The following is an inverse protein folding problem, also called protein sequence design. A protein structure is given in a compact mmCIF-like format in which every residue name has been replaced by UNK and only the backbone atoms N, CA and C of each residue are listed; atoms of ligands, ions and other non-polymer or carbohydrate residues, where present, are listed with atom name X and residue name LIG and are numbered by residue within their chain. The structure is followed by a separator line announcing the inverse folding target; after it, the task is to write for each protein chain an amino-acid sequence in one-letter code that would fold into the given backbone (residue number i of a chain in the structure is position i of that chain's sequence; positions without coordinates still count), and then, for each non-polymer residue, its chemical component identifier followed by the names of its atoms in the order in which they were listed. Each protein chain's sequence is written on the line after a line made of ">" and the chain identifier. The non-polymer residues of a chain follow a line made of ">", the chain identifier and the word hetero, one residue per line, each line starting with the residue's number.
data_IF_975176473393
#
_entry.id   IF_975176473393
#
_cell.length_a   1.000
_cell.length_b   1.000
_cell.length_c   1.000
_cell.angle_alpha   90.00
_cell.angle_beta   90.00
_cell.angle_gamma   90.00
#
_symmetry.space_group_name_H-M   'P 1'
#
loop_
_entity.id
_entity.type
_entity.pdbx_description
1 polymer ?
#
# COMPACT_ATOMS: atom_id res chain seq x y z
N UNK A 1 61.88 -16.29 -5.45
CA UNK A 1 61.08 -15.11 -5.40
C UNK A 1 60.22 -14.22 -5.73
N UNK A 2 59.37 -14.53 -6.80
CA UNK A 2 58.69 -13.21 -7.56
C UNK A 2 57.50 -12.29 -6.53
N UNK A 3 58.13 -11.19 -6.34
CA UNK A 3 57.57 -9.71 -5.80
C UNK A 3 55.95 -9.55 -6.49
N UNK A 4 55.20 -9.90 -6.78
CA UNK A 4 53.98 -9.26 -7.28
C UNK A 4 53.98 -7.32 -6.73
N UNK A 5 54.30 -6.84 -7.25
CA UNK A 5 54.25 -5.47 -7.38
C UNK A 5 52.40 -5.26 -7.53
N UNK A 6 52.14 -4.88 -6.51
CA UNK A 6 50.51 -3.96 -6.41
C UNK A 6 50.34 -3.14 -7.40
N UNK A 7 50.15 -2.86 -8.31
CA UNK A 7 49.13 -2.06 -9.12
C UNK A 7 48.71 -0.76 -8.34
N UNK A 8 48.99 0.32 -8.76
CA UNK A 8 48.98 1.41 -8.33
C UNK A 8 47.32 2.04 -8.96
N UNK A 9 46.54 2.17 -8.12
CA UNK A 9 45.25 2.56 -8.16
C UNK A 9 45.03 3.95 -9.18
N UNK A 10 44.27 4.41 -9.64
CA UNK A 10 44.27 5.44 -10.85
C UNK A 10 43.70 6.90 -9.79
N UNK A 11 44.09 7.75 -10.03
CA UNK A 11 43.73 8.66 -9.57
C UNK A 11 42.41 8.90 -8.92
N UNK A 12 41.15 8.89 -10.06
CA UNK A 12 39.45 8.11 -10.05
C UNK A 12 39.58 7.12 -8.78
N UNK A 13 40.18 6.25 -9.00
CA UNK A 13 39.91 5.27 -8.33
C UNK A 13 40.21 4.85 -6.90
N UNK A 14 41.44 6.00 -6.48
CA UNK A 14 41.71 6.26 -4.80
C UNK A 14 40.83 7.29 -4.74
N UNK A 15 40.57 8.27 -5.29
CA UNK A 15 39.36 9.29 -5.21
C UNK A 15 37.94 8.46 -4.17
N UNK A 16 37.46 7.55 -4.97
CA UNK A 16 36.43 6.74 -4.55
C UNK A 16 36.47 5.97 -3.81
N UNK A 17 37.68 5.49 -3.47
CA UNK A 17 38.20 4.78 -2.22
C UNK A 17 37.83 5.52 -0.97
N UNK A 18 38.60 6.97 -1.29
CA UNK A 18 38.70 7.61 -0.21
C UNK A 18 37.72 8.13 0.61
N UNK A 19 36.68 8.37 -0.52
CA UNK A 19 34.83 8.79 -0.36
C UNK A 19 33.98 7.46 0.06
N UNK A 20 34.33 6.62 -0.35
CA UNK A 20 33.75 5.19 0.31
C UNK A 20 33.91 4.65 1.59
N UNK A 21 35.57 5.34 2.04
CA UNK A 21 35.70 4.85 3.40
C UNK A 21 35.54 5.95 4.37
N UNK A 22 35.44 7.55 3.56
CA UNK A 22 34.87 8.24 4.56
C UNK A 22 33.16 7.96 5.32
N UNK A 23 32.74 7.65 3.99
CA UNK A 23 31.24 7.49 3.72
C UNK A 23 30.64 6.23 5.05
N UNK A 24 31.36 4.90 5.09
CA UNK A 24 31.72 3.99 5.95
C UNK A 24 31.93 4.33 7.56
N UNK A 25 33.22 5.23 7.86
CA UNK A 25 33.51 5.50 8.99
C UNK A 25 32.04 6.80 9.42
N UNK A 26 31.64 7.33 8.53
CA UNK A 26 30.85 8.67 9.35
C UNK A 26 29.89 7.56 9.33
N UNK A 27 29.63 6.91 8.53
CA UNK A 27 28.09 5.78 9.07
C UNK A 27 28.17 5.30 10.66
N UNK A 28 29.80 4.34 10.74
CA UNK A 28 29.97 4.31 11.95
C UNK A 28 30.08 4.58 13.03
N UNK A 29 30.49 6.03 13.24
CA UNK A 29 30.55 7.53 13.44
C UNK A 29 28.85 7.58 14.32
N UNK A 30 28.36 7.61 13.52
CA UNK A 30 26.69 7.85 14.11
C UNK A 30 25.83 6.77 14.67
N UNK A 31 26.27 5.56 13.83
CA UNK A 31 25.45 3.91 14.63
C UNK A 31 26.14 4.07 15.99
N UNK A 32 27.43 4.27 16.09
CA UNK A 32 28.18 3.54 17.64
C UNK A 32 28.08 4.82 18.36
N UNK A 33 28.05 5.87 17.90
CA UNK A 33 28.43 7.08 18.95
C UNK A 33 26.46 7.38 19.33
N UNK A 34 25.42 7.55 18.10
CA UNK A 34 24.16 7.83 18.92
C UNK A 34 23.83 6.17 20.06
N UNK A 35 24.49 5.48 20.10
CA UNK A 35 24.35 4.76 21.59
C UNK A 35 25.34 5.02 22.88
N UNK A 36 26.03 6.27 22.84
CA UNK A 36 26.54 6.19 23.73
C UNK A 36 25.58 7.44 24.44
N UNK A 37 25.07 7.37 25.88
CA UNK A 37 24.84 8.04 26.88
C UNK A 37 25.78 9.28 26.77
N UNK A 38 25.32 10.77 26.47
CA UNK A 38 25.62 11.94 26.59
C UNK A 38 26.62 12.35 25.62
N UNK A 39 27.34 11.66 24.28
CA UNK A 39 27.43 11.99 23.52
C UNK A 39 27.42 12.89 22.53
N UNK A 40 26.18 13.29 22.91
CA UNK A 40 25.69 14.37 21.74
C UNK A 40 25.69 14.31 20.30
N UNK A 41 26.03 12.81 19.53
CA UNK A 41 25.93 12.59 18.33
C UNK A 41 24.20 11.74 18.32
N UNK A 42 24.03 12.96 17.26
CA UNK A 42 22.55 13.03 16.61
C UNK A 42 22.14 11.38 15.57
N UNK A 43 21.23 10.37 16.29
CA UNK A 43 20.91 9.43 15.32
C UNK A 43 20.67 9.74 13.85
N UNK A 44 20.22 8.40 13.24
CA UNK A 44 20.11 8.96 11.51
C UNK A 44 18.95 9.42 11.14
N UNK A 45 17.31 8.96 12.37
CA UNK A 45 16.18 9.62 12.41
C UNK A 45 15.93 11.18 12.96
N UNK A 46 17.09 11.69 13.74
CA UNK A 46 17.24 13.15 14.10
C UNK A 46 17.88 13.72 13.09
N UNK A 47 19.09 13.04 12.37
CA UNK A 47 19.94 13.61 11.29
C UNK A 47 19.11 13.97 9.97
N UNK A 48 17.92 12.80 9.72
CA UNK A 48 17.15 13.13 8.29
C UNK A 48 15.77 13.51 8.68
N UNK A 49 15.21 13.67 9.69
CA UNK A 49 14.34 14.28 10.47
C UNK A 49 13.68 15.56 9.59
N UNK A 50 14.38 16.46 8.79
CA UNK A 50 14.25 17.79 7.84
C UNK A 50 14.60 17.15 6.88
N UNK A 51 14.73 16.01 6.29
CA UNK A 51 14.90 15.70 4.75
C UNK A 51 13.89 15.95 3.79
N UNK A 52 12.91 15.45 4.46
CA UNK A 52 11.98 14.25 4.14
C UNK A 52 11.97 12.95 3.74
N UNK A 53 13.17 12.98 3.88
CA UNK A 53 13.87 10.90 4.30
C UNK A 53 13.48 10.53 5.64
N UNK A 54 12.06 10.34 5.82
CA UNK A 54 11.56 9.56 7.43
C UNK A 54 12.05 7.98 6.17
N UNK A 55 13.07 7.26 6.73
CA UNK A 55 13.61 5.73 6.87
C UNK A 55 12.19 5.07 7.88
N UNK A 56 12.32 4.29 7.06
CA UNK A 56 11.06 3.46 7.55
C UNK A 56 11.55 3.10 9.35
N UNK A 57 11.14 3.42 10.04
CA UNK A 57 11.25 3.00 11.32
C UNK A 57 10.55 1.67 11.76
N UNK A 58 10.78 0.66 11.34
CA UNK A 58 9.77 -0.73 11.53
C UNK A 58 10.09 -0.74 12.67
N UNK A 59 9.02 0.26 13.59
CA UNK A 59 8.84 -0.15 15.09
C UNK A 59 8.04 -1.40 15.46
N UNK A 60 9.02 -1.98 16.32
CA UNK A 60 7.99 -3.33 16.40
C UNK A 60 7.06 -3.05 17.66
N UNK A 61 5.94 -3.23 16.93
CA UNK A 61 4.84 -3.30 17.95
C UNK A 61 4.29 -2.32 18.00
N UNK A 62 3.38 -1.81 17.10
CA UNK A 62 2.35 -1.03 17.48
C UNK A 62 1.59 0.37 16.62
N UNK A 63 1.67 0.36 15.96
CA UNK A 63 1.14 1.39 14.60
C UNK A 63 0.62 0.90 13.76
N UNK A 64 -0.70 1.20 13.25
CA UNK A 64 -1.38 1.12 12.19
C UNK A 64 -1.06 2.47 11.25
N UNK A 65 -0.89 2.48 10.45
CA UNK A 65 -0.73 3.59 9.35
C UNK A 65 -0.92 3.29 7.93
N UNK A 66 -2.46 4.25 6.98
CA UNK A 66 -2.61 4.46 6.80
C UNK A 66 -2.23 5.82 5.31
N UNK A 67 -1.50 5.26 4.60
CA UNK A 67 -0.74 6.45 3.42
C UNK A 67 -1.52 6.63 2.30
N UNK A 68 -2.20 7.55 1.54
CA UNK A 68 -3.03 7.83 0.68
C UNK A 68 -1.98 8.29 -0.28
N UNK A 69 -1.43 7.18 -1.27
CA UNK A 69 -0.04 8.05 -2.30
C UNK A 69 -1.16 9.01 -3.03
N UNK A 70 -0.32 10.13 -3.54
CA UNK A 70 -0.92 11.21 -4.45
C UNK A 70 -0.74 10.57 -5.91
N UNK A 71 -1.73 10.31 -6.42
CA UNK A 71 -1.98 9.82 -7.44
C UNK A 71 -3.16 10.65 -8.48
N UNK A 72 -3.14 11.80 -8.04
CA UNK A 72 -4.41 12.51 -8.23
C UNK A 72 -5.45 12.15 -8.53
N UNK A 73 -6.56 12.34 -9.13
CA UNK A 73 -7.63 11.73 -9.01
C UNK A 73 -8.45 10.43 -8.92
N UNK A 74 -7.61 9.49 -8.17
CA UNK A 74 -7.46 8.21 -8.62
C UNK A 74 -7.14 7.52 -7.39
N UNK A 75 -7.38 6.67 -6.96
CA UNK A 75 -7.25 5.76 -5.73
C UNK A 75 -5.98 5.05 -5.49
N UNK A 76 -5.33 4.96 -4.50
CA UNK A 76 -3.69 4.14 -4.10
C UNK A 76 -3.16 4.29 -2.80
N UNK A 77 -3.77 3.31 -1.79
CA UNK A 77 -3.92 3.19 -0.78
C UNK A 77 -2.98 2.33 0.09
N UNK A 78 -1.69 2.46 0.86
CA UNK A 78 -1.01 1.74 1.28
C UNK A 78 -1.52 1.67 3.03
N UNK A 79 -1.60 0.13 3.63
CA UNK A 79 -1.83 -0.26 4.68
C UNK A 79 -0.99 -0.58 5.50
N UNK A 80 -0.22 -0.21 6.64
CA UNK A 80 0.84 -0.67 7.23
C UNK A 80 0.79 -1.46 8.79
N UNK A 81 0.60 -2.32 9.54
CA UNK A 81 0.93 -2.86 10.56
C UNK A 81 2.21 -3.70 11.19
N UNK A 82 2.89 -2.98 11.33
CA UNK A 82 4.64 -3.42 11.55
C UNK A 82 5.10 -4.00 10.21
N UNK A 83 5.69 -4.85 9.80
CA UNK A 83 5.60 -5.40 8.60
C UNK A 83 5.17 -5.88 7.41
N UNK A 84 3.75 -6.13 8.10
CA UNK A 84 2.39 -6.09 7.05
C UNK A 84 2.09 -5.43 6.11
N UNK A 85 2.21 -5.29 5.12
CA UNK A 85 1.47 -4.33 4.65
C UNK A 85 0.21 -5.04 3.20
N UNK A 86 -0.69 -3.61 3.26
CA UNK A 86 -1.85 -3.89 2.04
C UNK A 86 -1.81 -2.56 1.50
N UNK A 87 -2.64 -3.40 0.20
CA UNK A 87 -2.31 -1.91 -1.00
C UNK A 87 -3.75 -2.10 -1.17
N UNK A 88 -4.51 -1.16 -1.48
CA UNK A 88 -6.26 -1.14 -1.93
C UNK A 88 -6.07 -0.13 -3.09
N UNK A 89 -6.30 -0.40 -4.53
CA UNK A 89 -5.90 0.46 -5.62
C UNK A 89 -4.55 0.81 -5.80
N UNK A 90 -4.98 1.02 -7.40
CA UNK A 90 -2.72 1.13 -7.85
C UNK A 90 -2.84 2.50 -8.95
N UNK A 91 -3.74 3.58 -8.67
CA UNK A 91 -3.96 4.74 -9.61
C UNK A 91 -4.38 4.23 -11.23
N UNK A 92 -4.27 5.25 -11.48
CA UNK A 92 -4.09 5.35 -12.83
C UNK A 92 -3.30 4.78 -14.18
N UNK A 93 -3.33 4.29 -15.17
CA UNK A 93 -1.97 3.88 -15.92
C UNK A 93 -0.59 4.21 -15.91
N UNK A 94 -0.65 5.79 -15.33
CA UNK A 94 0.86 6.50 -15.36
C UNK A 94 1.53 6.27 -14.08
N UNK A 95 0.71 6.15 -13.04
CA UNK A 95 1.53 6.06 -11.71
C UNK A 95 2.28 5.03 -11.08
N UNK A 96 2.66 4.34 -12.12
CA UNK A 96 3.34 2.57 -11.55
C UNK A 96 4.69 2.94 -11.05
N UNK A 97 5.42 3.63 -11.64
CA UNK A 97 6.11 4.05 -11.21
C UNK A 97 6.66 5.40 -9.69
N UNK A 98 5.55 6.07 -9.66
CA UNK A 98 5.34 6.66 -8.85
C UNK A 98 5.08 6.06 -7.42
N UNK A 99 4.09 4.81 -7.77
CA UNK A 99 3.38 4.00 -6.60
C UNK A 99 4.61 2.98 -6.35
N UNK A 100 4.94 2.42 -7.10
CA UNK A 100 6.49 1.41 -6.76
C UNK A 100 7.58 1.86 -5.94
N UNK A 101 7.52 3.22 -6.34
CA UNK A 101 8.98 3.69 -5.52
C UNK A 101 8.72 4.53 -4.33
N UNK A 102 7.25 4.88 -4.23
CA UNK A 102 6.70 4.97 -2.58
C UNK A 102 6.92 3.54 -1.77
N UNK A 103 6.04 2.67 -2.08
CA UNK A 103 5.95 1.77 -1.24
C UNK A 103 7.49 1.16 -1.26
N UNK A 104 8.64 1.26 -2.19
CA UNK A 104 9.97 0.75 -1.57
C UNK A 104 10.23 1.79 -0.27
N UNK A 105 10.32 3.37 -0.72
CA UNK A 105 10.44 3.86 0.21
C UNK A 105 9.82 3.86 1.60
N UNK A 106 8.51 2.98 1.96
CA UNK A 106 8.27 3.02 2.66
C UNK A 106 8.24 1.24 3.43
N UNK A 107 9.56 0.96 2.84
CA UNK A 107 9.85 -0.74 2.90
C UNK A 107 9.57 -1.84 2.98
N UNK A 108 8.19 -1.47 1.89
CA UNK A 108 7.18 -2.76 1.19
C UNK A 108 7.98 -3.36 0.84
N UNK A 109 8.76 -4.50 1.25
CA UNK A 109 8.96 -6.23 0.51
C UNK A 109 8.26 -6.66 -0.25
N UNK A 110 7.20 -6.89 0.36
CA UNK A 110 6.00 -7.87 -0.32
C UNK A 110 4.63 -6.75 0.04
N UNK A 111 3.47 -7.22 -0.63
CA UNK A 111 1.86 -6.90 0.01
C UNK A 111 1.46 -8.19 0.85
N UNK A 112 0.83 -8.64 2.02
CA UNK A 112 0.34 -9.64 2.39
C UNK A 112 -0.76 -9.62 1.34
N UNK A 113 -1.38 -8.48 1.50
CA UNK A 113 -3.47 -7.76 0.85
C UNK A 113 -3.19 -7.15 -0.35
N UNK A 114 -3.76 -7.33 -1.37
CA UNK A 114 -3.90 -6.26 -2.30
C UNK A 114 -5.71 -6.16 -2.33
N UNK A 115 -5.50 -5.40 -2.32
CA UNK A 115 -7.39 -5.07 -2.91
C UNK A 115 -7.72 -4.37 -3.92
N UNK A 116 -7.97 -4.80 -5.38
CA UNK A 116 -8.32 -4.65 -6.60
C UNK A 116 -10.34 -4.24 -5.66
N UNK A 117 -10.55 -2.52 -5.64
CA UNK A 117 -12.26 -2.41 -5.31
C UNK A 117 -12.96 -2.76 -6.74
N UNK A 118 -12.47 -2.30 -7.55
CA UNK A 118 -13.38 -2.50 -8.79
C UNK A 118 -12.62 -2.08 -10.43
N UNK A 119 -12.90 -2.22 -11.45
CA UNK A 119 -12.23 -2.47 -12.44
C UNK A 119 -11.98 -1.35 -13.06
N UNK A 120 -12.15 -0.13 -12.40
CA UNK A 120 -12.26 1.40 -13.46
C UNK A 120 -10.55 1.46 -13.47
N UNK A 121 -10.09 2.10 -14.48
CA UNK A 121 -8.64 2.65 -14.77
C UNK A 121 -7.90 3.93 -14.17
N UNK A 122 -8.79 4.11 -13.12
CA UNK A 122 -8.40 5.20 -12.14
C UNK A 122 -8.11 4.60 -10.70
N UNK A 123 -8.31 2.79 -10.84
CA UNK A 123 -8.06 2.27 -9.41
C UNK A 123 -7.20 0.96 -9.75
N UNK A 124 -7.11 0.66 -10.88
CA UNK A 124 -6.66 -0.66 -11.49
C UNK A 124 -5.45 -0.30 -12.70
N UNK A 125 -5.13 0.79 -12.79
CA UNK A 125 -4.57 1.58 -14.02
C UNK A 125 -2.65 0.90 -13.96
N UNK A 126 -2.68 1.21 -12.85
CA UNK A 126 -1.11 0.23 -12.50
C UNK A 126 -0.45 -0.64 -12.04
N UNK A 127 -2.34 -1.85 -11.77
CA UNK A 127 -1.86 -2.54 -10.85
C UNK A 127 -0.99 -3.78 -11.41
N UNK A 128 -1.62 -4.48 -13.23
CA UNK A 128 -0.48 -5.20 -13.34
C UNK A 128 0.88 -4.65 -13.36
N UNK A 129 1.61 -3.10 -13.33
CA UNK A 129 3.39 -3.13 -13.02
C UNK A 129 3.34 -3.90 -11.30
N UNK A 130 2.35 -3.21 -10.02
CA UNK A 130 2.70 -3.83 -9.16
C UNK A 130 2.65 -5.23 -8.71
N UNK A 131 1.91 -5.65 -9.69
CA UNK A 131 2.20 -7.53 -9.42
C UNK A 131 3.26 -7.89 -9.46
N UNK A 132 3.75 -7.49 -11.20
CA UNK A 132 5.33 -7.67 -11.35
C UNK A 132 6.44 -7.61 -10.43
N UNK A 133 5.91 -6.11 -9.65
CA UNK A 133 7.25 -5.78 -8.88
C UNK A 133 7.18 -6.48 -7.52
N UNK A 134 6.16 -6.78 -7.07
CA UNK A 134 5.89 -7.17 -5.40
C UNK A 134 5.52 -8.76 -5.47
N UNK A 135 6.13 -8.95 -4.55
CA UNK A 135 5.14 -10.45 -4.11
C UNK A 135 4.56 -10.20 -3.70
N UNK A 136 3.27 -10.75 -3.53
CA UNK A 136 1.23 -10.69 -2.99
C UNK A 136 0.97 -11.98 -2.57
N UNK A 137 0.40 -12.50 -1.55
CA UNK A 137 0.24 -13.06 -0.50
C UNK A 137 -1.24 -13.66 -1.26
N UNK A 138 -2.15 -12.44 -0.69
CA UNK A 138 -3.28 -12.34 -1.59
C UNK A 138 -4.02 -11.52 -2.02
N UNK A 139 -4.54 -11.65 -3.24
CA UNK A 139 -5.19 -10.61 -4.28
C UNK A 139 -6.60 -10.53 -3.49
N UNK A 140 -7.16 -10.08 -3.34
CA UNK A 140 -9.11 -9.70 -3.48
C UNK A 140 -9.11 -8.57 -4.15
N UNK A 141 -10.41 -9.50 -5.48
CA UNK A 141 -11.30 -8.30 -6.02
C UNK A 141 -12.60 -8.67 -5.98
N UNK A 142 -13.51 -8.01 -6.78
CA UNK A 142 -15.32 -8.14 -6.45
C UNK A 142 -15.25 -9.35 -7.14
N UNK A 143 -16.42 -9.94 -7.32
CA UNK A 143 -17.34 -10.49 -8.01
C UNK A 143 -17.82 -9.62 -9.27
N UNK A 144 -17.22 -9.88 -10.35
CA UNK A 144 -17.93 -9.71 -11.48
C UNK A 144 -18.81 -10.69 -12.19
N UNK A 145 -20.58 -9.88 -11.98
CA UNK A 145 -21.61 -10.97 -12.97
C UNK A 145 -20.91 -11.07 -14.62
N UNK A 146 -21.22 -12.11 -15.27
CA UNK A 146 -20.79 -12.45 -16.60
C UNK A 146 -21.28 -11.19 -17.58
N UNK A 147 -22.61 -11.14 -17.16
CA UNK A 147 -23.04 -9.41 -18.19
C UNK A 147 -22.39 -8.26 -17.80
N UNK A 148 -21.11 -8.54 -16.94
CA UNK A 148 -20.83 -7.30 -16.45
C UNK A 148 -19.47 -7.45 -16.18
N UNK A 149 -19.02 -8.13 -16.78
CA UNK A 149 -16.92 -8.75 -17.03
C UNK A 149 -16.68 -7.77 -17.44
N UNK A 150 -15.23 -6.96 -17.12
CA UNK A 150 -14.50 -5.65 -17.73
C UNK A 150 -13.57 -6.91 -19.00
N UNK A 151 -14.13 -5.79 -19.87
CA UNK A 151 -12.89 -5.88 -20.71
C UNK A 151 -12.04 -5.01 -21.34
N UNK A 152 -11.81 -4.23 -20.52
CA UNK A 152 -10.90 -3.10 -20.75
C UNK A 152 -9.35 -3.49 -20.81
N UNK A 153 -8.45 -3.01 -21.57
CA UNK A 153 -7.12 -3.48 -21.18
C UNK A 153 -6.16 -3.20 -20.43
N UNK A 154 -6.60 -2.54 -19.53
CA UNK A 154 -5.92 -2.29 -17.98
C UNK A 154 -6.37 -3.77 -17.26
N UNK A 155 -7.61 -4.09 -16.82
CA UNK A 155 -8.10 -5.09 -16.51
C UNK A 155 -7.47 -6.49 -16.79
N UNK A 156 -7.84 -6.82 -18.03
CA UNK A 156 -7.01 -7.68 -18.81
C UNK A 156 -5.47 -7.70 -18.15
N UNK A 157 -4.57 -6.86 -18.72
CA UNK A 157 -3.20 -6.61 -18.38
C UNK A 157 -2.86 -7.27 -16.46
N UNK A 158 -3.67 -7.13 -15.87
CA UNK A 158 -3.85 -7.21 -14.27
C UNK A 158 -4.07 -8.57 -14.31
N UNK A 159 -5.08 -9.54 -15.12
CA UNK A 159 -5.30 -10.77 -15.11
C UNK A 159 -4.12 -11.41 -15.27
N UNK A 160 -3.95 -10.90 -16.47
CA UNK A 160 -2.32 -11.47 -16.78
C UNK A 160 -1.07 -11.90 -15.89
N UNK A 161 -0.90 -10.27 -15.34
CA UNK A 161 0.16 -9.98 -14.71
C UNK A 161 0.15 -11.35 -13.11
N UNK A 162 -1.25 -11.61 -12.55
CA UNK A 162 -2.11 -12.84 -11.84
C UNK A 162 -1.44 -13.79 -11.81
N UNK A 163 -1.26 -14.06 -13.22
CA UNK A 163 -1.48 -15.72 -13.67
C UNK A 163 0.15 -15.60 -14.13
N UNK A 164 0.97 -14.78 -14.82
CA UNK A 164 2.20 -14.99 -14.58
C UNK A 164 3.29 -14.96 -13.37
N UNK A 165 2.83 -14.27 -12.47
CA UNK A 165 3.15 -14.14 -11.44
C UNK A 165 2.56 -15.27 -10.21
N UNK A 166 1.96 -16.30 -10.41
CA UNK A 166 0.80 -17.41 -10.34
C UNK A 166 0.26 -16.54 -8.68
N UNK A 167 -0.19 -15.47 -8.78
CA UNK A 167 -1.11 -14.47 -7.42
C UNK A 167 -1.96 -15.17 -7.06
N UNK A 168 -2.31 -15.70 -5.69
CA UNK A 168 -3.24 -16.40 -4.90
C UNK A 168 -4.27 -14.92 -5.04
N UNK A 169 -5.52 -15.61 -5.96
CA UNK A 169 -6.93 -14.63 -6.25
C UNK A 169 -7.77 -15.56 -5.31
N UNK A 170 -8.44 -14.56 -4.60
CA UNK A 170 -9.76 -14.92 -3.87
C UNK A 170 -10.49 -13.57 -4.29
N UNK A 171 -11.89 -13.96 -4.37
CA UNK A 171 -12.89 -13.40 -4.54
C UNK A 171 -13.44 -12.88 -3.12
N UNK A 172 -13.59 -11.18 -2.94
CA UNK A 172 -14.00 -10.85 -1.70
C UNK A 172 -15.24 -11.04 -1.31
N UNK A 173 -15.48 -11.60 -0.46
CA UNK A 173 -16.73 -11.97 0.34
C UNK A 173 -17.50 -10.92 1.60
N UNK A 174 -18.47 -10.85 1.60
CA UNK A 174 -18.69 -9.62 2.51
C UNK A 174 -18.75 -10.71 3.95
N UNK A 175 -18.32 -10.26 5.11
CA UNK A 175 -17.86 -11.08 6.48
C UNK A 175 -16.78 -12.05 6.58
N UNK A 176 -15.82 -12.52 5.61
CA UNK A 176 -14.55 -12.35 5.48
C UNK A 176 -13.44 -11.42 6.31
N UNK A 177 -12.70 -12.12 7.11
CA UNK A 177 -11.74 -11.27 7.96
C UNK A 177 -10.35 -11.85 7.55
N UNK A 178 -9.36 -11.09 7.23
CA UNK A 178 -8.15 -11.51 7.25
C UNK A 178 -7.36 -10.86 7.86
N UNK A 179 -5.96 -11.46 8.27
CA UNK A 179 -4.99 -10.24 8.92
C UNK A 179 -3.98 -9.89 8.36
N UNK A 180 -3.61 -8.64 9.34
CA UNK A 180 -2.77 -7.67 8.70
C UNK A 180 -1.96 -7.29 9.35
N UNK A 181 -0.92 -8.32 9.78
CA UNK A 181 0.04 -8.10 11.28
C UNK A 181 -0.96 -8.41 12.46
N UNK A 182 -1.17 -7.66 13.10
CA UNK A 182 -2.16 -7.47 14.70
C UNK A 182 -3.48 -7.09 14.05
N UNK A 183 -3.43 -6.23 13.66
CA UNK A 183 -4.26 -5.69 12.34
C UNK A 183 -5.57 -6.79 11.78
N UNK A 184 -6.78 -6.39 11.57
CA UNK A 184 -7.73 -7.17 11.11
C UNK A 184 -8.10 -6.66 9.76
N UNK A 185 -8.64 -6.58 8.73
CA UNK A 185 -8.87 -6.34 7.58
C UNK A 185 -10.63 -6.99 7.15
N UNK A 186 -11.74 -6.55 7.52
CA UNK A 186 -12.93 -6.60 7.53
C UNK A 186 -13.93 -6.80 5.78
N UNK A 187 -14.07 -7.86 5.40
CA UNK A 187 -14.96 -7.42 3.64
C UNK A 187 -16.55 -7.00 4.46
N UNK A 188 -16.40 -5.77 3.95
CA UNK A 188 -17.95 -4.95 3.96
C UNK A 188 -19.24 -5.26 2.78
N UNK A 189 -18.42 -5.33 1.71
CA UNK A 189 -19.16 -5.19 0.19
C UNK A 189 -18.45 -5.76 -0.82
N UNK A 190 -19.11 -5.96 -2.08
CA UNK A 190 -19.99 -5.82 -2.19
C UNK A 190 -21.44 -7.09 -1.61
N UNK A 191 -22.71 -6.15 -1.49
CA UNK A 191 -23.47 -7.55 -0.36
C UNK A 191 -24.51 -7.79 -1.64
N UNK A 192 -24.48 -6.95 -2.93
CA UNK A 192 -25.32 -7.49 -3.66
C UNK A 192 -24.82 -7.29 -5.44
N UNK A 193 -25.31 -8.42 -6.11
CA UNK A 193 -24.44 -7.88 -7.92
C UNK A 193 -25.39 -7.32 -8.38
N UNK A 194 -24.50 -6.31 -8.98
CA UNK A 194 -24.92 -5.14 -10.05
C UNK A 194 -24.12 -5.29 -11.58
N UNK A 195 -24.66 -4.62 -12.66
CA UNK A 195 -23.62 -4.14 -13.39
C UNK A 195 -23.16 -3.00 -13.67
N UNK A 196 -23.57 -1.76 -12.10
CA UNK A 196 -22.45 -0.75 -11.96
C UNK A 196 -21.50 -1.13 -11.15
N UNK A 197 -19.90 -1.01 -11.64
CA UNK A 197 -18.80 -1.44 -11.39
C UNK A 197 -18.61 -0.65 -10.25
N UNK A 198 -19.07 1.03 -9.80
CA UNK A 198 -18.82 1.63 -8.63
C UNK A 198 -19.13 0.89 -7.92
N UNK A 199 -20.53 0.32 -7.87
CA UNK A 199 -21.13 -0.37 -6.52
C UNK A 199 -21.02 -2.11 -6.46
N UNK A 200 -19.92 -2.20 -7.00
CA UNK A 200 -19.22 -3.67 -6.84
C UNK A 200 -17.55 -3.72 -6.04
N UNK A 201 -17.50 -2.37 -5.92
CA UNK A 201 -16.58 -2.07 -5.21
C UNK A 201 -16.43 -2.83 -3.82
N UNK A 202 -15.12 -3.69 -3.71
CA UNK A 202 -15.01 -4.10 -2.55
C UNK A 202 -14.56 -2.77 -1.04
N UNK A 203 -15.69 -2.89 -0.39
CA UNK A 203 -15.64 -2.33 0.82
C UNK A 203 -14.66 -3.16 1.96
N UNK A 204 -13.51 -2.45 2.36
CA UNK A 204 -12.44 -2.73 3.61
C UNK A 204 -13.24 -1.59 4.70
N UNK A 205 -12.93 -2.90 5.87
CA UNK A 205 -12.60 -1.89 6.79
C UNK A 205 -11.50 -2.49 7.91
N UNK A 206 -10.63 -1.88 8.41
CA UNK A 206 -9.19 -2.11 9.32
C UNK A 206 -9.65 -1.88 10.69
N UNK A 207 -9.65 -2.53 11.38
CA UNK A 207 -9.35 -2.60 12.70
C UNK A 207 -8.18 -3.01 13.71
N UNK A 208 -7.84 -2.12 14.15
CA UNK A 208 -6.43 -2.22 15.52
C UNK A 208 -6.66 -1.82 16.43
N UNK A 209 -6.95 -2.69 17.54
CA UNK A 209 -7.29 -1.92 18.91
C UNK A 209 -8.66 -0.99 19.17
N UNK A 210 -8.83 0.13 19.23
CA UNK A 210 -9.66 0.69 19.49
C UNK A 210 -9.80 1.42 18.13
N UNK A 211 -8.69 1.42 17.13
CA UNK A 211 -8.37 2.33 15.88
C UNK A 211 -9.19 1.66 14.76
N UNK A 212 -9.92 2.45 13.87
CA UNK A 212 -10.85 1.75 12.80
C UNK A 212 -11.03 2.32 11.47
N UNK A 213 -10.29 2.04 10.60
CA UNK A 213 -10.52 2.72 9.35
C UNK A 213 -11.38 2.21 8.15
N UNK A 214 -11.82 2.93 7.44
CA UNK A 214 -13.32 2.54 6.52
C UNK A 214 -12.92 2.89 5.54
N UNK A 215 -12.84 2.09 4.16
CA UNK A 215 -12.19 2.35 3.12
C UNK A 215 -13.30 2.24 2.28
N UNK A 216 -14.01 2.97 1.45
CA UNK A 216 -15.29 2.90 0.77
C UNK A 216 -15.37 2.31 -0.86
N UNK A 217 -13.55 2.19 -1.50
CA UNK A 217 -13.64 2.52 -2.68
C UNK A 217 -14.50 3.22 -3.30
N UNK A 218 -15.20 2.83 -4.59
CA UNK A 218 -15.98 3.97 -5.27
C UNK A 218 -18.00 3.48 -4.79
N UNK A 219 -17.96 2.51 -3.57
CA UNK A 219 -19.23 2.51 -2.84
C UNK A 219 -19.69 3.45 -2.96
N UNK A 220 -21.03 3.58 -3.39
CA UNK A 220 -22.38 4.87 -3.56
C UNK A 220 -23.42 4.90 -2.96
N UNK A 221 -24.33 5.47 -2.74
CA UNK A 221 -25.31 5.37 -1.72
C UNK A 221 -25.73 3.99 -1.57
N UNK A 222 -26.25 3.15 -3.12
CA UNK A 222 -26.83 2.03 -2.92
C UNK A 222 -26.24 1.38 -1.95
N UNK A 223 -25.22 0.84 -1.97
CA UNK A 223 -24.41 0.58 -0.96
C UNK A 223 -24.43 0.77 -0.08
N UNK A 224 -24.09 2.37 0.80
CA UNK A 224 -24.64 2.73 1.85
C UNK A 224 -25.64 2.03 2.60
N UNK A 225 -26.93 2.27 2.10
CA UNK A 225 -27.52 1.84 2.41
C UNK A 225 -28.11 0.58 2.52
N UNK A 226 -27.43 -0.40 1.83
CA UNK A 226 -27.32 -2.07 1.87
C UNK A 226 -26.69 -2.12 3.66
N UNK A 227 -25.84 -1.55 3.75
CA UNK A 227 -24.67 -1.71 4.40
C UNK A 227 -25.37 -1.61 6.33
N UNK A 228 -26.19 -0.30 5.89
CA UNK A 228 -27.26 0.18 6.81
C UNK A 228 -28.50 -0.35 7.11
N UNK A 229 -28.94 -0.94 6.22
CA UNK A 229 -29.90 -1.95 6.51
C UNK A 229 -29.92 -3.17 7.18
N UNK A 230 -28.55 -3.33 7.09
CA UNK A 230 -27.90 -4.91 7.56
C UNK A 230 -27.77 -4.43 8.50
N UNK A 231 -27.44 -3.59 9.16
CA UNK A 231 -27.45 -3.16 10.37
C UNK A 231 -25.62 -3.45 10.60
N UNK A 232 -24.79 -3.36 9.58
CA UNK A 232 -23.26 -3.27 9.77
C UNK A 232 -22.23 -2.63 10.65
N UNK A 233 -21.48 -3.17 11.21
CA UNK A 233 -20.53 -2.42 11.70
C UNK A 233 -19.80 -1.17 11.38
N UNK A 234 -20.10 -0.24 11.05
CA UNK A 234 -19.41 0.99 10.08
C UNK A 234 -18.94 2.19 10.98
N UNK A 235 -18.73 1.81 12.39
CA UNK A 235 -18.13 3.12 13.08
C UNK A 235 -16.54 2.97 12.58
N UNK A 236 -15.99 3.90 12.35
CA UNK A 236 -14.47 4.43 11.91
C UNK A 236 -14.00 5.42 12.75
N UNK A 237 -12.68 5.49 13.03
CA UNK A 237 -11.91 6.96 13.40
C UNK A 237 -11.68 7.58 11.88
N UNK A 238 -11.56 6.87 10.44
CA UNK A 238 -10.92 7.73 9.49
C UNK A 238 -11.82 6.76 8.17
N UNK A 239 -12.56 7.47 7.44
CA UNK A 239 -13.32 7.47 6.30
C UNK A 239 -12.55 7.78 4.83
N UNK A 240 -12.31 6.86 4.19
CA UNK A 240 -11.79 7.34 2.94
C UNK A 240 -13.64 7.62 2.19
N UNK A 241 -13.97 8.46 2.09
CA UNK A 241 -15.05 8.63 0.89
C UNK A 241 -15.25 7.37 0.22
N UNK A 242 -16.88 7.12 -0.27
CA UNK A 242 -16.61 6.67 -1.30
C UNK A 242 -16.70 7.53 -2.77
N UNK A 243 -16.22 7.26 -3.84
CA UNK A 243 -16.41 7.63 -5.24
C UNK A 243 -15.90 9.13 -5.47
N UNK A 244 -14.53 9.13 -4.42
CA UNK A 244 -13.56 10.22 -4.49
C UNK A 244 -14.46 11.48 -3.93
N UNK A 245 -14.91 11.42 -3.20
CA UNK A 245 -15.97 12.31 -2.39
C UNK A 245 -17.59 12.72 -3.70
N UNK A 246 -17.57 11.82 -4.97
CA UNK A 246 -18.70 12.27 -5.38
C UNK A 246 -19.81 12.74 -4.69
N UNK A 247 -20.88 13.30 -5.34
CA UNK A 247 -22.07 13.49 -4.57
C UNK A 247 -23.23 12.61 -4.90
N UNK A 248 -22.80 11.29 -5.83
CA UNK A 248 -23.78 10.07 -5.52
C UNK A 248 -23.27 9.35 -4.14
N UNK A 249 -22.35 9.49 -3.38
CA UNK A 249 -21.37 8.90 -2.36
C UNK A 249 -21.87 9.82 -0.81
N UNK A 250 -21.11 8.88 -0.02
CA UNK A 250 -20.94 9.95 1.27
C UNK A 250 -22.14 10.54 1.89
N UNK A 251 -23.40 9.60 2.04
CA UNK A 251 -24.81 10.40 2.43
C UNK A 251 -24.77 10.80 3.77
N UNK A 252 -25.96 11.64 4.02
CA UNK A 252 -25.79 12.56 4.98
C UNK A 252 -26.47 11.09 6.16
N UNK A 253 -26.86 10.37 5.43
CA UNK A 253 -27.40 9.09 6.45
C UNK A 253 -26.19 8.04 6.91
N UNK A 254 -25.47 7.87 5.92
CA UNK A 254 -24.33 7.02 6.01
C UNK A 254 -23.21 7.56 7.25
N UNK A 255 -23.29 9.03 7.20
CA UNK A 255 -22.19 9.91 8.09
C UNK A 255 -22.68 10.02 9.44
N UNK A 256 -24.09 9.50 9.86
CA UNK A 256 -24.48 9.62 11.11
C UNK A 256 -24.35 8.65 12.21
#
# INVERSE_FOLDING_TARGET
>A
MSGKRMAKLSPKKRLYLILLVAVAVFSLVIEVGSRIPGSGIPDWDTLFAGSGFQGASATPGGQLEAHCIDVGNADCILVRQGTAAMLIDAGEKGDADTIIEYLRQQGVERLDVVVATHPHADHIGSMARVIREFPIDTFLLAYMPSSATPTSAVYLAMLQALDEKQVSVRQAQPGDVLPLGEAQVQILAPLEQTSDANNMSVVTRVVFGQRRFLFMGDAETPVEQQLLERGTELSADVLKAGHHGSRTATSAAFLR
#
